data_IF_103958091905
#
_entry.id   IF_103958091905
#
_cell.length_a   1.000
_cell.length_b   1.000
_cell.length_c   1.000
_cell.angle_alpha   90.00
_cell.angle_beta   90.00
_cell.angle_gamma   90.00
#
_symmetry.space_group_name_H-M   'P 1'
#
loop_
_entity.id
_entity.type
_entity.pdbx_description
1 polymer ?
#
# COMPACT_ATOMS: atom_id res chain seq x y z
N UNK A 1 10.15 -18.78 6.19
CA UNK A 1 9.05 -19.02 4.32
C UNK A 1 8.03 -18.73 5.24
N UNK A 2 7.42 -19.60 5.64
CA UNK A 2 5.64 -19.25 6.12
C UNK A 2 5.21 -18.64 6.41
N UNK A 3 5.74 -17.75 7.51
CA UNK A 3 5.34 -16.53 8.21
C UNK A 3 5.33 -15.63 6.60
N UNK A 4 6.17 -15.47 5.78
CA UNK A 4 6.20 -14.40 4.85
C UNK A 4 5.39 -15.10 3.70
N UNK A 5 4.52 -16.19 3.59
CA UNK A 5 3.51 -16.19 3.13
C UNK A 5 2.04 -15.90 3.75
N UNK A 6 2.42 -16.16 4.64
CA UNK A 6 1.14 -15.76 5.55
C UNK A 6 0.57 -14.31 5.29
N UNK A 7 1.78 -13.33 5.71
CA UNK A 7 1.87 -11.88 5.40
C UNK A 7 1.42 -11.50 4.15
N UNK A 8 1.86 -12.33 3.17
CA UNK A 8 1.20 -11.92 1.65
C UNK A 8 -0.23 -12.48 1.53
N UNK A 9 -0.36 -13.40 2.35
CA UNK A 9 -2.11 -13.54 2.19
C UNK A 9 -2.84 -12.76 2.60
N UNK A 10 -2.42 -12.07 3.91
CA UNK A 10 -2.98 -10.99 4.51
C UNK A 10 -2.91 -9.71 3.73
N UNK A 11 -1.78 -9.67 3.74
CA UNK A 11 -1.67 -8.12 2.78
C UNK A 11 -2.47 -7.96 1.79
N UNK A 12 -2.61 -9.73 0.86
CA UNK A 12 -3.74 -9.78 -0.51
C UNK A 12 -5.76 -9.49 0.04
N UNK A 13 -5.34 -9.55 1.14
CA UNK A 13 -6.74 -9.95 1.88
C UNK A 13 -7.38 -8.67 2.20
N UNK A 14 -6.27 -7.70 2.46
CA UNK A 14 -6.88 -5.99 2.49
C UNK A 14 -7.59 -5.71 1.38
N UNK A 15 -8.86 -5.92 1.45
CA UNK A 15 -9.89 -4.97 0.79
C UNK A 15 -10.05 -3.32 0.92
N UNK A 16 -9.98 -2.60 0.14
CA UNK A 16 -10.25 -1.41 0.62
C UNK A 16 -11.24 -0.86 1.95
N UNK A 17 -11.50 -1.53 2.45
CA UNK A 17 -12.53 -1.25 3.64
C UNK A 17 -11.56 -2.35 5.01
N UNK A 18 -11.24 -2.77 4.57
CA UNK A 18 -10.17 -3.56 5.80
C UNK A 18 -8.99 -2.25 6.08
N UNK A 19 -8.43 -1.95 4.58
CA UNK A 19 -7.69 -0.73 4.50
C UNK A 19 -7.79 0.75 5.72
N UNK A 20 -9.06 0.99 5.33
CA UNK A 20 -10.12 1.75 5.79
C UNK A 20 -10.26 1.99 7.35
N UNK A 21 -10.64 0.99 7.81
CA UNK A 21 -11.20 0.77 9.02
C UNK A 21 -9.36 0.50 9.65
N UNK A 22 -8.10 -0.18 9.12
CA UNK A 22 -6.73 0.13 9.78
C UNK A 22 -6.44 1.87 10.02
N UNK A 23 -6.96 2.58 8.74
CA UNK A 23 -6.61 3.72 9.07
C UNK A 23 -7.41 4.63 10.00
N UNK A 24 -8.27 4.19 10.42
CA UNK A 24 -9.42 4.90 10.86
C UNK A 24 -9.07 4.71 12.35
N UNK A 25 -8.37 2.93 12.96
CA UNK A 25 -8.50 2.85 14.02
C UNK A 25 -6.77 3.36 14.69
N UNK A 26 -6.15 3.84 13.27
CA UNK A 26 -4.61 4.23 13.67
C UNK A 26 -5.23 5.83 14.22
N UNK A 27 -5.79 6.64 13.68
CA UNK A 27 -5.84 7.74 13.81
C UNK A 27 -6.96 8.37 15.61
N UNK A 28 -7.50 6.90 15.60
CA UNK A 28 -8.35 7.14 17.15
C UNK A 28 -7.39 6.60 18.01
N UNK A 29 -6.52 5.53 17.82
CA UNK A 29 -5.18 5.46 18.72
C UNK A 29 -4.13 6.50 19.07
N UNK A 30 -3.49 7.15 17.84
CA UNK A 30 -2.51 7.59 17.82
C UNK A 30 -2.02 9.10 18.97
N UNK A 31 -3.37 9.50 19.55
CA UNK A 31 -2.73 10.79 20.36
C UNK A 31 -2.56 9.86 21.81
N UNK A 32 -3.47 8.56 22.44
CA UNK A 32 -3.00 8.13 23.96
C UNK A 32 -2.48 6.91 23.37
N UNK A 33 -1.46 6.60 22.75
CA UNK A 33 -0.18 5.78 21.91
C UNK A 33 0.94 5.74 22.82
N UNK A 34 2.34 5.45 23.28
CA UNK A 34 3.29 5.59 23.64
C UNK A 34 4.03 6.22 22.78
N UNK A 35 5.03 6.84 22.75
CA UNK A 35 6.00 7.47 21.63
C UNK A 35 6.22 6.37 20.86
N UNK A 36 6.76 4.93 20.95
CA UNK A 36 6.90 4.24 20.50
C UNK A 36 6.00 3.49 18.71
N UNK A 37 4.84 3.50 19.98
CA UNK A 37 3.62 3.06 19.47
C UNK A 37 2.77 4.18 18.29
N UNK A 38 2.95 4.98 18.63
CA UNK A 38 2.79 7.10 17.97
C UNK A 38 3.75 6.83 16.74
N UNK A 39 4.97 6.45 16.50
CA UNK A 39 5.36 6.05 15.59
C UNK A 39 4.87 5.69 14.48
N UNK A 40 4.91 4.18 15.02
CA UNK A 40 4.24 3.05 14.40
C UNK A 40 2.84 3.77 13.30
N UNK A 41 1.71 3.94 14.37
CA UNK A 41 0.44 4.30 13.73
C UNK A 41 0.98 5.39 12.95
N UNK A 42 1.53 6.67 13.32
CA UNK A 42 2.04 7.60 12.13
C UNK A 42 2.77 7.07 11.19
N UNK A 43 3.62 6.15 11.14
CA UNK A 43 3.91 5.33 9.94
C UNK A 43 3.00 4.52 9.19
N UNK A 44 1.87 4.42 9.69
CA UNK A 44 0.65 2.93 8.93
C UNK A 44 -0.05 4.50 8.00
N UNK A 45 -0.80 5.48 8.97
CA UNK A 45 -1.18 6.47 8.56
C UNK A 45 -0.52 6.74 7.01
N UNK A 46 0.64 7.35 7.55
CA UNK A 46 1.62 7.29 5.76
C UNK A 46 1.56 6.36 4.79
N UNK A 47 1.85 5.84 4.91
CA UNK A 47 1.73 4.43 4.17
C UNK A 47 0.48 4.20 3.55
N UNK A 48 -0.74 4.06 4.20
CA UNK A 48 -1.97 4.41 3.98
C UNK A 48 -2.56 5.31 3.05
N UNK A 49 -1.95 6.53 3.45
CA UNK A 49 -2.58 7.70 2.30
C UNK A 49 -1.39 7.87 1.14
N UNK A 50 -0.37 6.89 1.21
CA UNK A 50 0.99 7.24 -0.55
C UNK A 50 -0.23 5.81 -0.92
N UNK A 51 -0.37 4.85 -0.61
CA UNK A 51 -1.30 3.85 -1.05
C UNK A 51 -2.57 4.41 -2.00
N UNK A 52 -3.23 5.44 -1.16
CA UNK A 52 -4.47 5.87 -1.46
C UNK A 52 -3.90 6.88 -2.80
N UNK A 53 -3.20 7.87 -2.78
CA UNK A 53 -3.02 8.43 -3.77
C UNK A 53 -1.92 7.33 -5.26
N UNK A 54 -1.48 6.61 -4.78
CA UNK A 54 -0.91 5.90 -5.80
C UNK A 54 -2.07 4.67 -6.01
N UNK A 55 -3.35 4.47 -5.76
CA UNK A 55 -4.29 3.96 -6.23
C UNK A 55 -5.16 4.59 -6.62
N UNK A 56 -5.00 5.61 -6.88
CA UNK A 56 -6.16 6.84 -7.98
C UNK A 56 -5.06 7.05 -8.94
N UNK A 57 -3.61 7.39 -8.55
CA UNK A 57 -2.71 7.59 -9.81
C UNK A 57 -2.68 6.76 -11.01
N UNK A 58 -1.96 5.21 -10.51
CA UNK A 58 -2.46 4.03 -11.31
C UNK A 58 -3.55 3.77 -11.76
N UNK A 59 -4.87 4.40 -11.23
CA UNK A 59 -6.56 3.90 -11.98
C UNK A 59 -6.43 4.95 -13.13
N UNK A 60 -6.35 6.32 -12.95
CA UNK A 60 -6.32 7.02 -13.88
C UNK A 60 -5.59 6.67 -15.50
N UNK A 61 -3.72 6.21 -15.08
CA UNK A 61 -3.26 5.78 -16.00
C UNK A 61 -4.08 4.58 -16.71
N UNK A 62 -4.25 4.09 -16.02
CA UNK A 62 -5.05 2.66 -16.54
C UNK A 62 -6.29 2.88 -17.39
N UNK A 63 -7.26 3.91 -16.59
CA UNK A 63 -7.52 4.54 -17.58
C UNK A 63 -7.49 5.12 -19.17
N UNK A 64 -6.54 6.12 -19.41
CA UNK A 64 -5.92 6.64 -19.89
C UNK A 64 -5.65 5.74 -21.44
N UNK A 65 -4.65 4.69 -20.50
CA UNK A 65 -4.11 3.56 -21.60
C UNK A 65 -5.28 2.71 -22.09
N UNK A 66 -6.57 2.58 -21.83
CA UNK A 66 -7.43 1.87 -21.53
C UNK A 66 -8.32 3.25 -23.00
N UNK A 67 -8.57 4.51 -22.88
CA UNK A 67 -9.14 5.03 -23.94
C UNK A 67 -8.07 5.13 -25.16
N UNK A 68 -7.07 5.25 -25.10
CA UNK A 68 -5.87 5.02 -25.67
C UNK A 68 -5.86 3.76 -27.35
N UNK A 69 -6.35 2.40 -26.03
CA UNK A 69 -6.15 1.46 -26.87
C UNK A 69 -7.47 1.37 -27.56
N UNK A 70 -8.58 1.83 -26.93
CA UNK A 70 -9.77 2.10 -28.30
C UNK A 70 -10.09 2.76 -29.06
N UNK A 71 -9.08 3.80 -29.31
CA UNK A 71 -9.33 4.64 -29.82
C UNK A 71 -8.35 3.94 -31.21
N UNK A 72 -7.44 3.26 -30.86
CA UNK A 72 -6.19 2.73 -31.87
C UNK A 72 -6.98 1.43 -32.28
N UNK A 73 -8.11 0.85 -31.94
CA UNK A 73 -8.68 -0.74 -32.16
C UNK A 73 -7.80 -1.43 -31.81
N UNK A 74 -7.16 -1.39 -30.32
CA UNK A 74 -6.59 -2.46 -29.46
C UNK A 74 -4.59 -2.49 -29.84
N UNK A 75 -4.52 -1.39 -30.43
CA UNK A 75 -2.96 -1.55 -30.79
C UNK A 75 -2.48 -0.80 -29.91
N UNK A 76 -2.76 0.07 -29.07
CA UNK A 76 -2.53 0.57 -27.37
C UNK A 76 -2.73 -0.40 -26.05
N UNK A 77 -3.07 -1.30 -26.29
CA UNK A 77 -2.69 -2.37 -25.17
C UNK A 77 -1.69 -2.96 -24.71
N UNK A 78 -0.79 -2.53 -25.74
CA UNK A 78 0.60 -2.78 -25.18
C UNK A 78 1.01 -2.24 -24.00
N UNK A 79 0.45 -0.40 -24.15
CA UNK A 79 0.78 0.49 -23.08
C UNK A 79 0.28 -0.20 -21.88
N UNK A 80 -0.31 -1.10 -21.59
CA UNK A 80 -1.09 -1.94 -20.36
C UNK A 80 0.12 -1.92 -19.25
N UNK A 81 0.83 -2.46 -19.93
CA UNK A 81 2.52 -2.98 -19.11
C UNK A 81 3.04 -1.97 -18.10
N UNK A 82 2.77 -0.61 -18.63
CA UNK A 82 2.98 0.11 -17.78
C UNK A 82 2.41 0.65 -16.56
N UNK A 83 0.92 0.84 -16.40
CA UNK A 83 0.72 0.33 -14.82
C UNK A 83 0.58 -0.60 -14.65
N UNK A 84 0.66 -1.74 -15.32
CA UNK A 84 0.56 -3.40 -14.46
C UNK A 84 2.19 -3.21 -13.48
N UNK A 85 3.27 -2.75 -14.19
CA UNK A 85 4.83 -2.67 -13.54
C UNK A 85 4.75 -1.68 -12.38
N UNK A 86 4.35 -0.25 -12.78
CA UNK A 86 3.82 0.47 -11.51
C UNK A 86 2.99 0.12 -10.44
N UNK A 87 1.86 -0.53 -10.55
CA UNK A 87 1.41 -1.42 -9.31
C UNK A 87 2.33 -2.69 -8.82
N UNK A 88 3.37 -3.86 -9.63
CA UNK A 88 3.89 -4.37 -9.22
C UNK A 88 4.90 -4.07 -8.15
N UNK A 89 5.41 -2.48 -8.70
CA UNK A 89 6.43 -2.42 -7.77
C UNK A 89 6.21 -1.29 -6.60
N UNK A 90 4.84 -0.91 -6.45
CA UNK A 90 3.96 -0.33 -5.31
C UNK A 90 3.74 -1.62 -4.05
N UNK A 91 3.12 -2.77 -5.05
CA UNK A 91 2.64 -4.11 -4.09
C UNK A 91 4.36 -4.79 -3.44
N UNK A 92 5.19 -4.39 -4.07
CA UNK A 92 6.51 -4.65 -3.74
C UNK A 92 7.16 -3.45 -2.55
N UNK A 93 7.08 -2.56 -2.82
CA UNK A 93 6.99 -1.08 -2.01
C UNK A 93 6.14 -1.09 -0.81
N UNK A 94 5.38 -2.13 -0.61
CA UNK A 94 4.58 -1.57 0.77
C UNK A 94 4.45 -3.10 1.23
N UNK A 95 5.15 -4.25 0.55
CA UNK A 95 5.42 -5.55 1.57
C UNK A 95 6.42 -5.19 2.22
N UNK A 96 7.70 -4.51 1.62
CA UNK A 96 8.77 -3.91 2.46
C UNK A 96 8.37 -2.42 3.65
N UNK A 97 7.61 -2.15 3.07
CA UNK A 97 6.99 -1.04 4.08
C UNK A 97 6.84 -2.03 5.38
N UNK A 98 5.48 -3.03 5.19
CA UNK A 98 4.95 -3.56 6.60
C UNK A 98 6.14 -4.39 6.75
N UNK A 99 7.08 -5.06 6.17
CA UNK A 99 8.15 -5.84 6.88
C UNK A 99 8.94 -5.23 7.85
N UNK A 100 8.97 -3.72 7.29
CA UNK A 100 10.19 -2.71 8.49
C UNK A 100 9.51 -2.72 9.52
N UNK A 101 8.28 -2.08 8.90
CA UNK A 101 7.65 -1.74 10.41
C UNK A 101 6.93 -2.85 11.44
N UNK A 102 6.87 -4.27 11.04
CA UNK A 102 6.84 -5.45 12.11
C UNK A 102 7.85 -5.43 12.61
N UNK A 103 9.53 -5.30 11.89
CA UNK A 103 10.56 -5.80 12.27
C UNK A 103 11.04 -4.60 13.35
N UNK A 104 10.62 -3.36 13.12
CA UNK A 104 10.60 -2.26 14.25
C UNK A 104 9.92 -2.43 15.88
N UNK A 105 8.24 -3.02 15.34
CA UNK A 105 7.71 -3.26 16.77
C UNK A 105 7.95 -4.01 17.35
N UNK A 106 8.58 -5.83 16.60
CA UNK A 106 9.54 -6.72 17.65
C UNK A 106 10.37 -6.58 18.28
N UNK A 107 11.02 -5.31 17.49
CA UNK A 107 12.56 -4.83 18.47
C UNK A 107 12.08 -3.83 19.56
N UNK A 108 10.86 -3.28 20.10
CA UNK A 108 10.29 -2.31 20.73
C UNK A 108 10.78 -1.21 20.26
N UNK A 109 11.29 -0.78 18.99
CA UNK A 109 11.97 0.68 18.78
C UNK A 109 10.74 1.30 17.92
N UNK A 110 11.00 2.53 17.92
CA UNK A 110 10.48 3.74 17.37
C UNK A 110 10.60 3.48 15.67
N UNK A 111 9.71 3.75 14.68
CA UNK A 111 10.04 3.96 13.30
C UNK A 111 10.82 4.72 13.32
N UNK A 112 11.94 4.22 12.40
CA UNK A 112 12.71 5.06 11.90
C UNK A 112 12.18 6.21 10.43
N UNK A 113 12.56 7.68 10.91
CA UNK A 113 11.39 8.69 10.49
C UNK A 113 11.54 8.99 8.98
#
# INVERSE_FOLDING_TARGET
MANLIYILYIVGFFTGITALVGVIMAYVNRDTASDVFKSHLNFQIKVFWRGVIFAVVNTVVYVLVGVISAVTMGLGAILTIIPIGIGIWWLVWTIMAIAKGMGALGRSEPMPA
#
